data_IF_231179645879
#
_entry.id   IF_231179645879
#
_cell.length_a   1.000
_cell.length_b   1.000
_cell.length_c   1.000
_cell.angle_alpha   90.00
_cell.angle_beta   90.00
_cell.angle_gamma   90.00
#
_symmetry.space_group_name_H-M   'P 1'
#
loop_
_entity.id
_entity.type
_entity.pdbx_description
1 polymer ?
#
# COMPACT_ATOMS: atom_id res chain seq x y z
N UNK A 1 7.84 95.08 -19.80
CA UNK A 1 7.68 94.08 -20.72
C UNK A 1 6.68 94.03 -21.06
N UNK A 2 6.37 93.77 -22.43
CA UNK A 2 4.65 94.41 -22.87
C UNK A 2 3.70 93.13 -22.45
N UNK A 3 2.53 93.91 -22.27
CA UNK A 3 1.19 93.35 -22.13
C UNK A 3 0.54 92.82 -23.21
N UNK A 4 -0.85 92.51 -22.91
CA UNK A 4 -1.72 92.22 -24.31
C UNK A 4 -2.80 92.06 -23.58
N UNK A 5 -3.83 92.67 -23.66
CA UNK A 5 -5.22 92.68 -23.37
C UNK A 5 -5.86 92.30 -25.02
N UNK A 6 -6.99 91.65 -25.38
CA UNK A 6 -7.58 91.89 -26.06
C UNK A 6 -8.32 91.01 -26.62
N UNK A 7 -10.09 91.25 -26.50
CA UNK A 7 -10.75 92.06 -26.61
C UNK A 7 -12.46 91.70 -27.29
N UNK A 8 -13.57 92.70 -26.95
CA UNK A 8 -14.89 92.30 -26.91
C UNK A 8 -14.77 92.80 -28.60
N UNK A 9 -15.24 91.63 -29.14
CA UNK A 9 -16.25 91.93 -30.76
C UNK A 9 -17.24 91.14 -30.30
N UNK A 10 -18.55 91.53 -30.31
CA UNK A 10 -19.93 91.20 -30.69
C UNK A 10 -19.87 91.58 -32.55
N UNK A 11 -20.31 90.22 -33.59
CA UNK A 11 -21.34 90.29 -34.22
C UNK A 11 -21.98 90.54 -34.22
N UNK A 12 -23.05 91.42 -35.12
CA UNK A 12 -24.40 92.35 -35.43
C UNK A 12 -25.05 91.17 -35.79
N UNK A 13 -26.66 91.40 -35.96
CA UNK A 13 -27.75 90.95 -35.84
C UNK A 13 -27.74 90.78 -37.74
N UNK A 14 -27.90 89.58 -37.88
CA UNK A 14 -28.37 89.37 -39.33
C UNK A 14 -29.56 88.03 -39.41
N UNK A 15 -30.58 88.57 -39.72
CA UNK A 15 -31.80 87.94 -40.70
C UNK A 15 -32.12 86.37 -40.19
N UNK A 16 -33.29 86.25 -39.47
CA UNK A 16 -34.05 84.93 -39.37
C UNK A 16 -33.78 83.97 -41.00
N UNK A 17 -33.44 82.73 -40.99
CA UNK A 17 -34.90 81.80 -41.99
C UNK A 17 -35.67 81.14 -40.90
N UNK A 18 -37.03 81.34 -40.30
CA UNK A 18 -37.83 80.13 -40.25
C UNK A 18 -37.22 78.71 -40.48
N UNK A 19 -36.63 77.95 -40.18
CA UNK A 19 -36.07 76.72 -40.85
C UNK A 19 -37.50 75.75 -39.59
N UNK A 20 -37.74 75.12 -39.85
CA UNK A 20 -38.27 73.78 -39.37
C UNK A 20 -37.27 72.96 -39.37
N UNK A 21 -36.65 72.49 -38.37
CA UNK A 21 -35.76 71.68 -37.58
C UNK A 21 -35.61 71.44 -36.04
N UNK A 22 -36.71 71.11 -36.08
CA UNK A 22 -37.42 70.73 -34.22
C UNK A 22 -37.74 69.19 -34.28
N UNK A 23 -37.83 68.63 -35.34
CA UNK A 23 -38.32 67.03 -35.84
C UNK A 23 -37.12 66.55 -35.28
N UNK A 24 -35.96 66.73 -36.14
CA UNK A 24 -34.86 65.87 -35.80
C UNK A 24 -34.13 65.53 -34.26
N UNK A 25 -34.02 66.74 -33.91
CA UNK A 25 -33.16 66.57 -32.58
C UNK A 25 -34.09 66.11 -31.31
N UNK A 26 -35.55 65.76 -31.55
CA UNK A 26 -36.47 65.20 -30.61
C UNK A 26 -36.40 64.01 -30.95
N UNK A 27 -36.05 63.23 -31.84
CA UNK A 27 -35.67 62.01 -32.36
C UNK A 27 -34.43 61.51 -31.84
N UNK A 28 -33.36 61.79 -32.36
CA UNK A 28 -32.15 61.94 -31.70
C UNK A 28 -31.84 61.55 -29.90
N UNK A 29 -32.59 62.29 -29.18
CA UNK A 29 -32.71 62.83 -28.16
C UNK A 29 -33.63 61.26 -27.41
N UNK A 30 -34.56 61.16 -28.53
CA UNK A 30 -35.29 59.86 -27.40
C UNK A 30 -34.49 58.79 -27.57
N UNK A 31 -33.48 58.42 -28.77
CA UNK A 31 -32.99 57.59 -28.96
C UNK A 31 -31.86 57.22 -27.95
N UNK A 32 -31.37 58.27 -27.76
CA UNK A 32 -30.04 58.76 -26.54
C UNK A 32 -30.79 58.08 -25.20
N UNK A 33 -32.09 59.01 -24.94
CA UNK A 33 -32.59 58.11 -23.55
C UNK A 33 -32.84 56.68 -23.50
N UNK A 34 -33.03 56.41 -24.59
CA UNK A 34 -33.57 54.89 -24.81
C UNK A 34 -32.35 54.05 -24.69
N UNK A 35 -30.68 54.59 -25.57
CA UNK A 35 -29.36 53.68 -25.36
C UNK A 35 -29.57 54.30 -23.71
N UNK A 36 -29.18 55.14 -23.08
CA UNK A 36 -28.81 55.19 -21.73
C UNK A 36 -29.59 54.20 -20.31
N UNK A 37 -31.23 54.51 -20.78
CA UNK A 37 -32.19 53.02 -20.20
C UNK A 37 -31.41 52.06 -20.58
N UNK A 38 -30.85 51.29 -21.51
CA UNK A 38 -30.65 50.25 -22.27
C UNK A 38 -29.08 50.11 -21.32
N UNK A 39 -28.06 51.00 -21.66
CA UNK A 39 -26.86 50.50 -21.21
C UNK A 39 -26.88 50.88 -19.27
N UNK A 40 -27.64 51.17 -18.79
CA UNK A 40 -27.98 51.30 -17.54
C UNK A 40 -28.27 50.23 -16.68
N UNK A 41 -29.25 49.26 -17.49
CA UNK A 41 -29.65 48.06 -17.44
C UNK A 41 -28.67 47.30 -18.03
N UNK A 42 -27.99 47.17 -18.77
CA UNK A 42 -26.65 46.28 -18.47
C UNK A 42 -25.61 46.82 -17.56
N UNK A 43 -25.30 47.92 -17.10
CA UNK A 43 -24.20 48.14 -15.88
C UNK A 43 -25.08 47.19 -14.76
N UNK A 44 -26.22 47.35 -14.23
CA UNK A 44 -26.69 46.47 -13.27
C UNK A 44 -26.82 45.70 -13.19
N UNK A 45 -27.00 44.65 -14.63
CA UNK A 45 -27.17 43.40 -14.56
C UNK A 45 -25.50 42.78 -14.22
N UNK A 46 -24.22 43.65 -14.85
CA UNK A 46 -23.00 43.11 -14.74
C UNK A 46 -22.95 43.41 -13.23
N UNK A 47 -22.93 44.55 -13.29
CA UNK A 47 -22.80 44.23 -11.31
C UNK A 47 -23.53 43.10 -10.83
N UNK A 48 -24.44 42.65 -10.54
CA UNK A 48 -24.95 41.74 -9.92
C UNK A 48 -24.30 40.63 -10.58
N UNK A 49 -23.78 39.92 -11.88
CA UNK A 49 -23.50 38.94 -11.99
C UNK A 49 -21.78 39.13 -11.48
N UNK A 50 -21.03 40.10 -11.26
CA UNK A 50 -19.95 40.29 -10.71
C UNK A 50 -19.89 39.93 -8.88
N UNK A 51 -20.79 40.73 -8.52
CA UNK A 51 -21.45 40.33 -7.17
C UNK A 51 -21.33 38.77 -7.10
N UNK A 52 -22.05 38.01 -7.98
CA UNK A 52 -22.47 36.68 -8.10
C UNK A 52 -20.85 35.99 -7.91
N UNK A 53 -20.15 36.13 -8.73
CA UNK A 53 -19.12 35.43 -9.29
C UNK A 53 -18.05 35.51 -8.12
N UNK A 54 -17.61 36.84 -6.96
CA UNK A 54 -16.99 37.14 -6.07
C UNK A 54 -17.49 36.07 -5.19
N UNK A 55 -18.78 36.01 -4.60
CA UNK A 55 -19.12 35.05 -3.73
C UNK A 55 -18.82 33.93 -4.31
N UNK A 56 -18.89 33.24 -5.34
CA UNK A 56 -18.59 31.96 -5.87
C UNK A 56 -16.87 31.63 -5.69
N UNK A 57 -16.47 32.51 -6.16
CA UNK A 57 -14.69 32.60 -6.00
C UNK A 57 -14.53 33.07 -4.43
N UNK A 58 -15.04 33.71 -3.37
CA UNK A 58 -14.98 33.30 -2.12
C UNK A 58 -15.11 32.06 -1.48
N UNK A 59 -16.53 31.47 -1.77
CA UNK A 59 -16.34 30.03 -1.64
C UNK A 59 -15.23 28.98 -1.94
N UNK A 60 -14.66 29.29 -3.16
CA UNK A 60 -13.88 27.94 -4.10
C UNK A 60 -12.57 28.12 -3.21
N UNK A 61 -12.46 29.36 -2.63
CA UNK A 61 -11.32 30.13 -1.82
C UNK A 61 -11.11 29.38 -0.50
N UNK A 62 -12.58 29.60 0.23
CA UNK A 62 -12.39 29.02 1.39
C UNK A 62 -12.50 27.43 1.58
N UNK A 63 -13.21 26.62 0.38
CA UNK A 63 -12.57 25.46 0.00
C UNK A 63 -11.15 24.56 -0.12
N UNK A 64 -10.74 25.75 -0.93
CA UNK A 64 -9.09 25.80 -1.33
C UNK A 64 -8.29 25.51 0.10
N UNK A 65 -8.69 26.52 0.92
CA UNK A 65 -7.89 26.74 2.06
C UNK A 65 -7.76 25.68 3.20
N UNK A 66 -9.25 25.08 3.35
CA UNK A 66 -9.25 24.07 4.29
C UNK A 66 -8.96 22.58 4.13
N UNK A 67 -8.55 22.38 2.61
CA UNK A 67 -7.77 21.89 1.77
C UNK A 67 -6.39 21.22 2.54
N UNK A 68 -5.72 22.60 2.41
CA UNK A 68 -3.95 22.64 2.32
C UNK A 68 -3.63 22.72 4.31
N UNK A 69 -2.19 22.49 4.38
CA UNK A 69 -1.69 22.76 5.64
C UNK A 69 -1.81 24.22 6.58
N UNK A 70 -2.10 24.34 7.06
CA UNK A 70 -1.98 25.82 7.47
C UNK A 70 -0.55 26.08 7.61
N UNK A 71 0.13 25.47 8.35
CA UNK A 71 1.84 25.32 8.41
C UNK A 71 2.31 25.82 7.17
N UNK A 72 2.09 25.47 6.16
CA UNK A 72 2.44 26.00 4.81
C UNK A 72 1.99 27.42 4.07
N UNK A 73 1.39 27.66 4.68
CA UNK A 73 0.97 29.04 3.49
C UNK A 73 0.51 30.20 5.12
N UNK A 74 1.32 31.15 4.61
CA UNK A 74 0.70 32.36 6.02
C UNK A 74 -0.20 33.17 5.54
N UNK A 75 -1.34 32.66 6.22
CA UNK A 75 -2.72 33.31 6.20
C UNK A 75 -2.64 34.24 6.29
N UNK A 76 -1.79 34.91 7.57
CA UNK A 76 -1.56 35.96 8.91
C UNK A 76 -2.04 37.13 8.31
N UNK A 77 -1.93 37.35 7.09
CA UNK A 77 -1.21 38.67 6.76
C UNK A 77 -2.99 38.93 6.03
N UNK A 78 -4.32 38.10 5.49
CA UNK A 78 -5.07 38.15 4.88
C UNK A 78 -6.41 38.60 5.46
N UNK A 79 -6.87 39.56 5.34
CA UNK A 79 -8.14 40.25 5.84
C UNK A 79 -9.23 39.18 5.49
N UNK A 80 -9.16 39.03 3.90
CA UNK A 80 -10.43 38.35 3.46
C UNK A 80 -9.63 36.85 2.53
N UNK A 81 -10.31 36.02 1.74
CA UNK A 81 -10.15 34.93 1.41
C UNK A 81 -9.56 35.73 -0.51
N UNK A 82 -10.20 36.98 -0.58
CA UNK A 82 -10.07 37.14 -1.87
C UNK A 82 -9.20 38.06 -2.01
N UNK A 83 -8.23 38.29 -0.53
CA UNK A 83 -6.79 38.95 -1.29
C UNK A 83 -5.87 37.85 -1.17
N UNK A 84 -5.77 36.96 -1.12
CA UNK A 84 -5.23 35.72 -1.71
C UNK A 84 -4.86 35.59 -3.08
N UNK A 85 -3.39 35.69 -3.29
CA UNK A 85 -2.84 35.81 -4.58
C UNK A 85 -3.52 34.76 -5.15
N UNK A 86 -3.28 35.31 -7.12
CA UNK A 86 -3.65 33.96 -7.69
C UNK A 86 -2.29 32.98 -7.93
N UNK A 87 -1.53 33.46 -7.90
CA UNK A 87 -0.32 32.58 -7.73
C UNK A 87 -0.32 31.02 -6.57
N UNK A 88 -0.30 31.92 -4.96
CA UNK A 88 -0.90 31.22 -4.28
C UNK A 88 -1.87 30.37 -4.06
N UNK A 89 -3.13 30.73 -4.71
CA UNK A 89 -3.94 29.80 -5.03
C UNK A 89 -3.88 28.79 -6.00
N UNK A 90 -2.49 29.17 -6.97
CA UNK A 90 -2.35 28.09 -7.89
C UNK A 90 -1.03 26.71 -7.58
N UNK A 91 -0.80 27.88 -6.18
CA UNK A 91 -0.08 26.92 -5.45
C UNK A 91 -0.58 25.73 -4.45
N UNK A 92 -1.53 26.08 -4.28
CA UNK A 92 -2.10 25.12 -3.39
C UNK A 92 -3.01 24.31 -3.83
N UNK A 93 -3.78 24.41 -5.17
CA UNK A 93 -4.18 23.50 -6.15
C UNK A 93 -3.47 22.45 -6.27
N UNK A 94 -1.99 22.93 -6.97
CA UNK A 94 -0.48 22.05 -7.33
C UNK A 94 -0.67 20.97 -6.44
N UNK A 95 -0.19 22.02 -5.09
CA UNK A 95 -0.14 20.48 -3.85
C UNK A 95 -1.09 20.02 -3.81
N UNK A 96 -2.75 20.11 -3.70
CA UNK A 96 -3.64 19.40 -3.69
C UNK A 96 -3.47 18.17 -4.64
N UNK A 97 -3.43 18.38 -5.47
CA UNK A 97 -3.42 17.92 -6.50
C UNK A 97 -2.34 16.78 -7.18
N UNK A 98 -0.97 17.29 -6.39
CA UNK A 98 -0.12 16.27 -6.87
C UNK A 98 0.64 15.73 -5.43
N UNK A 99 -0.30 15.89 -4.16
CA UNK A 99 0.71 15.24 -2.71
C UNK A 99 -0.14 14.14 -2.36
N UNK A 100 -1.89 13.89 -2.34
CA UNK A 100 -2.14 13.21 -1.51
C UNK A 100 -3.30 11.91 -2.00
N UNK A 101 -3.36 11.72 -3.11
CA UNK A 101 -3.99 11.28 -3.34
C UNK A 101 -3.04 9.57 -4.37
N UNK A 102 -2.20 9.74 -5.30
CA UNK A 102 -1.46 8.81 -5.93
C UNK A 102 -0.38 8.19 -4.95
N UNK A 103 0.07 8.67 -3.98
CA UNK A 103 1.22 8.22 -3.27
C UNK A 103 0.37 7.28 -2.34
N UNK A 104 -0.95 7.52 -2.20
CA UNK A 104 -1.80 6.62 -1.09
C UNK A 104 -2.78 5.30 -1.36
N UNK A 105 -2.99 5.70 -2.98
CA UNK A 105 -3.34 4.94 -3.40
C UNK A 105 -3.15 3.68 -4.61
N UNK A 106 -1.31 4.32 -4.89
CA UNK A 106 -0.74 3.44 -5.32
C UNK A 106 0.00 2.76 -4.38
N UNK A 107 -0.04 3.53 -3.14
CA UNK A 107 0.47 2.05 -1.84
C UNK A 107 -0.23 1.16 -1.38
N UNK A 108 -1.85 1.39 -1.88
CA UNK A 108 -2.86 0.72 -1.21
C UNK A 108 -3.08 -0.70 -2.34
N UNK A 109 -3.02 0.34 -3.45
CA UNK A 109 -3.02 -0.97 -4.76
C UNK A 109 -1.81 -1.93 -4.78
N UNK A 110 -0.45 -1.57 -4.64
CA UNK A 110 0.37 -2.29 -4.33
C UNK A 110 0.59 -3.64 -3.10
N UNK A 111 -0.09 -3.08 -2.60
CA UNK A 111 -0.47 -3.60 -1.42
C UNK A 111 -1.38 -4.83 -1.39
N UNK A 112 -2.71 -4.05 -2.06
CA UNK A 112 -3.22 -5.06 -2.14
C UNK A 112 -2.98 -6.11 -3.41
N UNK A 113 -2.20 -5.45 -4.28
CA UNK A 113 -1.71 -6.88 -5.64
C UNK A 113 -0.97 -7.52 -4.88
N UNK A 114 0.30 -7.21 -4.08
CA UNK A 114 0.77 -8.26 -3.02
C UNK A 114 0.05 -9.38 -2.16
N UNK A 115 -0.84 -8.93 -1.70
CA UNK A 115 -1.88 -9.58 -1.03
C UNK A 115 -2.08 -10.88 -1.75
N UNK A 116 -2.83 -10.44 -3.17
CA UNK A 116 -3.82 -11.42 -4.34
C UNK A 116 -2.19 -11.87 -4.65
N UNK A 117 -1.22 -11.69 -4.73
CA UNK A 117 0.16 -12.50 -5.58
C UNK A 117 0.02 -13.88 -4.32
N UNK A 118 0.65 -13.23 -3.10
CA UNK A 118 0.82 -14.67 -1.88
C UNK A 118 -0.12 -15.56 -1.60
N UNK A 119 -1.64 -14.87 -2.11
CA UNK A 119 -2.93 -15.90 -1.88
C UNK A 119 -2.74 -17.04 -3.28
N UNK A 120 -2.09 -16.67 -4.68
CA UNK A 120 -2.23 -17.00 -5.50
C UNK A 120 -1.10 -18.11 -5.33
N UNK A 121 -0.28 -18.14 -4.64
CA UNK A 121 1.07 -18.54 -4.31
C UNK A 121 0.74 -19.85 -3.39
N UNK A 122 0.02 -19.21 -2.50
CA UNK A 122 -0.22 -20.48 -1.65
C UNK A 122 -1.12 -21.39 -1.88
N UNK A 123 -2.41 -20.61 -2.83
CA UNK A 123 -3.22 -21.33 -3.55
C UNK A 123 -2.62 -22.72 -4.54
N UNK A 124 -1.58 -22.10 -5.64
CA UNK A 124 -0.86 -23.14 -6.23
C UNK A 124 0.04 -23.90 -5.06
N UNK A 125 0.66 -23.79 -4.11
CA UNK A 125 1.36 -24.84 -3.14
C UNK A 125 0.46 -25.50 -2.74
N UNK A 126 -0.77 -25.29 -2.55
CA UNK A 126 -1.56 -26.34 -2.07
C UNK A 126 -2.17 -27.00 -3.09
N UNK A 127 -2.54 -26.61 -4.30
CA UNK A 127 -2.90 -27.15 -5.73
C UNK A 127 -1.81 -28.31 -6.28
N UNK A 128 -0.23 -28.00 -5.99
CA UNK A 128 0.48 -28.79 -6.08
C UNK A 128 0.76 -30.49 -5.39
N UNK A 129 0.63 -29.79 -3.88
CA UNK A 129 0.15 -30.75 -2.52
C UNK A 129 -0.73 -31.71 -3.37
N UNK A 130 -1.51 -30.87 -3.59
CA UNK A 130 -3.58 -32.00 -4.18
C UNK A 130 -3.01 -32.89 -5.62
N UNK A 131 -2.07 -32.56 -6.01
CA UNK A 131 -1.75 -32.98 -7.28
C UNK A 131 -0.97 -34.16 -7.08
N UNK A 132 0.01 -34.15 -6.30
CA UNK A 132 1.08 -34.83 -5.87
C UNK A 132 0.79 -36.19 -4.86
N UNK A 133 -0.56 -35.93 -4.14
CA UNK A 133 -1.55 -36.51 -3.42
C UNK A 133 -2.30 -36.95 -4.07
N UNK A 134 -2.86 -37.09 -5.17
CA UNK A 134 -3.59 -37.82 -6.18
C UNK A 134 -2.58 -38.64 -6.79
N UNK A 135 -1.19 -38.03 -7.55
CA UNK A 135 -0.98 -39.16 -8.23
C UNK A 135 -0.50 -40.16 -7.39
N UNK A 136 -0.16 -39.99 -6.24
CA UNK A 136 0.58 -40.95 -5.13
C UNK A 136 -0.63 -42.03 -4.65
N UNK A 137 -1.51 -41.94 -4.97
CA UNK A 137 -3.25 -42.10 -4.72
C UNK A 137 -3.14 -43.05 -5.83
N UNK A 138 -3.55 -42.85 -7.30
CA UNK A 138 -3.47 -43.29 -8.17
C UNK A 138 -2.08 -44.66 -8.36
N UNK A 139 -1.20 -44.75 -8.07
CA UNK A 139 0.23 -45.08 -7.91
C UNK A 139 -0.17 -46.63 -6.90
N UNK A 140 -0.75 -45.89 -5.51
CA UNK A 140 -0.85 -46.45 -4.94
C UNK A 140 -1.91 -47.61 -4.71
N UNK A 141 -3.07 -47.46 -6.18
CA UNK A 141 -4.21 -48.19 -6.23
C UNK A 141 -3.72 -49.20 -7.15
N UNK A 142 -3.05 -48.81 -8.30
CA UNK A 142 -2.63 -49.17 -9.31
C UNK A 142 -1.84 -50.57 -9.02
N UNK A 143 -0.73 -50.12 -7.54
CA UNK A 143 0.12 -51.25 -7.08
C UNK A 143 -0.77 -52.26 -6.58
N UNK A 144 -1.92 -52.20 -5.38
CA UNK A 144 -2.67 -52.65 -4.76
C UNK A 144 -2.99 -53.60 -6.20
N UNK A 145 -3.94 -53.17 -7.58
CA UNK A 145 -4.68 -53.88 -7.96
C UNK A 145 -3.24 -55.30 -8.40
N UNK A 146 -1.99 -54.81 -8.29
CA UNK A 146 -0.98 -55.61 -8.89
C UNK A 146 -0.93 -56.44 -7.85
N UNK A 147 -1.09 -56.88 -6.86
CA UNK A 147 -0.83 -57.60 -5.78
C UNK A 147 -1.53 -58.82 -5.28
N UNK A 148 -0.95 -60.01 -4.90
CA UNK A 148 -1.46 -61.13 -5.11
C UNK A 148 -1.81 -61.71 -3.70
N UNK A 149 -0.94 -61.00 -2.68
CA UNK A 149 -0.98 -61.31 -1.03
C UNK A 149 -2.15 -60.10 -0.68
N UNK A 150 -2.51 -60.37 0.32
CA UNK A 150 -3.63 -59.27 0.88
C UNK A 150 -3.35 -58.47 2.08
N UNK A 151 -1.88 -59.10 3.21
CA UNK A 151 -1.28 -58.46 3.69
C UNK A 151 -0.21 -57.30 2.95
N UNK A 152 -0.40 -57.35 1.78
CA UNK A 152 0.44 -56.42 0.85
C UNK A 152 -0.43 -55.31 0.90
N UNK A 153 -1.52 -55.86 0.25
CA UNK A 153 -2.88 -55.28 0.27
C UNK A 153 -3.29 -54.47 1.00
N UNK A 154 -2.83 -54.89 2.77
CA UNK A 154 -3.59 -53.90 3.88
C UNK A 154 -2.26 -53.11 3.84
N UNK A 155 -1.26 -53.02 3.92
CA UNK A 155 0.14 -52.54 4.22
C UNK A 155 -0.34 -51.05 3.22
N UNK A 156 -0.30 -51.31 1.86
CA UNK A 156 -0.28 -50.30 1.45
C UNK A 156 -1.85 -49.29 1.35
N UNK A 157 -2.55 -49.88 1.43
CA UNK A 157 -3.79 -49.28 1.83
C UNK A 157 -3.68 -48.57 3.36
N UNK A 158 -3.01 -48.76 4.09
CA UNK A 158 -2.89 -48.43 5.48
C UNK A 158 -1.93 -46.75 5.23
N UNK A 159 -1.24 -47.37 4.18
CA UNK A 159 0.36 -46.31 3.71
C UNK A 159 -0.46 -44.84 3.13
N UNK A 160 -1.64 -45.56 2.28
CA UNK A 160 -2.30 -44.52 1.55
C UNK A 160 -3.44 -44.00 2.39
N UNK A 161 -4.22 -44.40 3.32
CA UNK A 161 -4.99 -44.02 4.05
C UNK A 161 -4.27 -42.76 5.36
N UNK A 162 -3.30 -43.01 5.74
CA UNK A 162 -2.34 -42.45 6.40
C UNK A 162 -2.30 -40.77 5.80
N UNK A 163 -1.54 -41.02 4.22
CA UNK A 163 -1.07 -39.61 3.14
C UNK A 163 -2.57 -38.70 3.19
N UNK A 164 -3.94 -39.65 3.09
CA UNK A 164 -4.69 -38.57 2.59
C UNK A 164 -5.08 -37.77 4.07
N UNK A 165 -5.01 -38.72 5.28
CA UNK A 165 -5.63 -38.00 6.24
C UNK A 165 -4.70 -36.94 6.41
N UNK A 166 -3.59 -36.86 6.34
CA UNK A 166 -2.11 -35.86 7.05
C UNK A 166 -2.11 -34.96 6.40
N UNK A 167 -3.22 -34.50 5.20
CA UNK A 167 -3.32 -33.51 4.34
C UNK A 167 -4.31 -32.37 4.68
N UNK A 168 -5.01 -32.67 5.73
CA UNK A 168 -6.60 -31.41 5.95
C UNK A 168 -7.75 -31.13 4.67
N UNK A 169 -7.27 -31.84 3.59
CA UNK A 169 -7.74 -30.92 2.41
C UNK A 169 -9.18 -31.81 2.31
N UNK A 170 -9.59 -32.68 3.04
CA UNK A 170 -10.93 -33.37 3.09
C UNK A 170 -10.91 -33.53 4.60
N UNK A 171 -10.91 -32.38 5.48
CA UNK A 171 -12.07 -31.89 6.43
C UNK A 171 -13.59 -31.73 5.61
N UNK A 172 -13.69 -33.00 6.34
CA UNK A 172 -15.59 -32.35 6.06
C UNK A 172 -15.86 -31.65 7.39
N UNK A 173 -16.52 -30.44 6.88
CA UNK A 173 -17.05 -29.64 7.74
C UNK A 173 -17.49 -30.59 8.95
N UNK A 174 -16.59 -30.65 10.25
CA UNK A 174 -17.47 -31.49 11.50
C UNK A 174 -18.33 -30.72 11.67
N UNK A 175 -19.95 -31.51 11.42
CA UNK A 175 -21.17 -31.27 11.68
C UNK A 175 -20.90 -30.72 13.16
N UNK A 176 -21.38 -29.40 13.50
CA UNK A 176 -21.24 -29.03 14.85
C UNK A 176 -21.89 -29.93 15.77
N UNK A 177 -21.69 -30.70 16.68
CA UNK A 177 -22.12 -31.57 17.29
C UNK A 177 -23.02 -30.30 18.29
N UNK A 178 -24.54 -30.59 18.47
CA UNK A 178 -25.71 -29.55 19.19
C UNK A 178 -25.11 -29.47 20.75
N UNK A 179 -24.55 -28.02 20.76
CA UNK A 179 -24.37 -27.79 22.16
C UNK A 179 -25.33 -28.26 23.20
N UNK A 180 -25.42 -29.23 23.96
CA UNK A 180 -25.96 -29.70 25.10
C UNK A 180 -26.49 -27.95 25.75
N UNK A 181 -27.55 -28.03 26.31
CA UNK A 181 -28.10 -27.10 27.14
C UNK A 181 -27.35 -27.32 28.52
N UNK A 182 -26.99 -26.25 29.10
CA UNK A 182 -26.54 -26.03 30.52
C UNK A 182 -27.35 -25.63 31.38
N UNK A 183 -28.29 -27.21 31.77
CA UNK A 183 -29.04 -26.87 32.93
C UNK A 183 -28.44 -26.33 34.23
N UNK A 184 -28.97 -25.69 34.48
CA UNK A 184 -28.65 -24.33 36.10
C UNK A 184 -29.63 -25.68 37.04
N UNK A 185 -28.84 -26.13 37.80
CA UNK A 185 -29.43 -26.52 39.06
C UNK A 185 -28.46 -26.33 40.45
N UNK A 186 -28.51 -25.74 41.34
CA UNK A 186 -27.84 -25.79 42.70
C UNK A 186 -27.89 -27.27 43.54
N UNK A 187 -27.24 -27.62 44.09
CA UNK A 187 -27.46 -27.62 45.75
C UNK A 187 -25.68 -27.79 46.35
N UNK A 188 -25.89 -26.36 47.69
CA UNK A 188 -25.23 -26.86 48.77
C UNK A 188 -24.87 -28.16 49.58
N UNK A 189 -24.40 -29.09 49.97
CA UNK A 189 -23.33 -27.89 51.15
C UNK A 189 -22.33 -29.20 51.83
N UNK A 190 -20.65 -28.71 52.59
CA UNK A 190 -20.08 -29.25 53.35
C UNK A 190 -19.08 -30.08 53.25
N UNK A 191 -18.25 -30.40 53.83
CA UNK A 191 -17.33 -29.74 54.23
C UNK A 191 -15.80 -30.49 54.25
N UNK A 192 -15.01 -29.30 54.63
CA UNK A 192 -13.72 -29.09 54.99
C UNK A 192 -12.54 -29.59 54.99
N UNK A 193 -11.43 -28.93 55.71
CA UNK A 193 -9.69 -28.89 55.38
C UNK A 193 -9.28 -28.66 54.20
N UNK A 194 -8.03 -27.48 54.00
CA UNK A 194 -7.86 -27.15 55.07
C UNK A 194 -6.29 -26.25 54.64
N UNK A 195 -5.86 -25.25 54.43
CA UNK A 195 -4.78 -24.30 53.92
C UNK A 195 -4.92 -23.40 53.14
N UNK A 196 -5.09 -22.08 53.04
CA UNK A 196 -4.49 -21.12 53.07
C UNK A 196 -3.03 -20.67 52.83
N UNK A 197 -2.96 -20.18 51.49
CA UNK A 197 -2.10 -19.25 51.93
C UNK A 197 -1.87 -18.25 50.62
N UNK A 198 -1.99 -16.60 50.97
CA UNK A 198 -2.32 -15.62 49.95
C UNK A 198 -1.44 -15.17 49.40
N UNK A 199 -1.22 -15.09 48.39
CA UNK A 199 -0.08 -13.74 48.06
C UNK A 199 -0.56 -12.91 46.67
N UNK A 200 -0.38 -11.56 47.54
CA UNK A 200 -1.36 -10.19 47.21
C UNK A 200 -0.60 -9.78 45.28
N UNK A 201 -1.61 -8.79 45.19
CA UNK A 201 -0.84 -8.33 44.01
C UNK A 201 -0.83 -7.31 44.15
N UNK A 202 0.58 -6.82 43.74
CA UNK A 202 1.37 -4.94 43.88
C UNK A 202 1.44 -4.70 42.15
N UNK A 203 0.46 -3.78 41.68
CA UNK A 203 1.11 -2.83 40.80
C UNK A 203 1.81 -1.76 40.98
N UNK A 204 2.93 -1.49 40.95
CA UNK A 204 3.92 -0.03 40.39
C UNK A 204 4.98 -0.72 39.61
N UNK A 205 5.41 0.66 39.00
CA UNK A 205 6.56 0.83 38.27
C UNK A 205 8.17 0.16 38.80
N UNK A 206 8.38 -0.58 38.17
CA UNK A 206 10.08 -0.01 38.14
C UNK A 206 10.88 -1.30 36.78
N UNK A 207 11.67 -1.08 36.11
CA UNK A 207 12.32 -1.08 35.24
C UNK A 207 13.24 -2.58 35.57
N UNK A 208 13.67 -3.55 35.26
CA UNK A 208 14.45 -4.16 35.48
C UNK A 208 15.28 -4.24 34.62
N UNK A 209 16.56 -3.01 34.56
CA UNK A 209 17.61 -3.16 33.70
C UNK A 209 18.16 -4.09 34.75
N UNK A 210 18.69 -5.71 34.07
CA UNK A 210 19.66 -6.48 34.44
C UNK A 210 19.80 -7.67 33.60
N UNK A 211 20.86 -7.52 32.00
CA UNK A 211 21.97 -8.71 32.50
C UNK A 211 20.77 -10.50 32.01
N UNK A 212 20.94 -10.58 30.45
CA UNK A 212 20.98 -11.94 30.09
C UNK A 212 21.12 -11.67 28.47
N UNK A 213 21.69 -10.89 28.69
CA UNK A 213 22.48 -10.34 26.83
C UNK A 213 22.88 -12.11 26.46
N UNK A 214 21.85 -12.74 25.45
CA UNK A 214 22.31 -14.11 24.69
C UNK A 214 23.21 -13.57 24.08
N UNK A 215 24.36 -13.68 23.48
CA UNK A 215 25.01 -13.28 22.50
C UNK A 215 24.90 -14.10 21.12
N UNK A 216 24.09 -14.21 20.73
CA UNK A 216 23.54 -14.92 19.50
C UNK A 216 23.83 -14.29 18.11
N UNK A 217 24.88 -13.98 18.08
CA UNK A 217 25.15 -13.68 16.72
C UNK A 217 26.70 -14.83 16.84
N UNK A 218 25.95 -16.13 16.38
CA UNK A 218 26.51 -17.04 15.72
C UNK A 218 27.54 -15.98 14.72
N UNK A 219 28.54 -15.74 14.86
CA UNK A 219 29.44 -14.90 13.93
C UNK A 219 29.80 -16.10 12.95
N UNK A 220 29.20 -16.23 11.63
CA UNK A 220 29.73 -16.98 10.56
C UNK A 220 30.70 -16.28 10.29
N UNK A 221 31.90 -16.85 10.27
CA UNK A 221 33.17 -16.05 9.65
C UNK A 221 31.97 -15.94 7.92
N UNK A 222 31.58 -15.00 7.63
CA UNK A 222 31.66 -14.61 6.63
C UNK A 222 32.58 -14.54 5.35
N UNK A 223 33.28 -15.82 4.47
CA UNK A 223 33.69 -15.70 3.47
C UNK A 223 33.73 -15.33 2.61
N UNK A 224 34.21 -13.73 2.25
CA UNK A 224 33.91 -12.79 1.43
C UNK A 224 33.88 -13.59 -0.34
N UNK A 225 32.39 -13.24 -0.34
CA UNK A 225 32.02 -14.22 -1.78
C UNK A 225 32.43 -13.08 -3.03
N UNK A 226 33.19 -12.89 -3.71
CA UNK A 226 33.77 -12.72 -5.13
C UNK A 226 33.19 -13.32 -5.54
N UNK A 227 31.81 -12.63 -6.74
CA UNK A 227 31.52 -12.35 -7.70
C UNK A 227 32.03 -11.52 -9.27
N UNK A 228 32.54 -12.36 -9.76
CA UNK A 228 32.71 -11.71 -10.91
C UNK A 228 31.86 -11.06 -11.77
N UNK A 229 31.92 -9.68 -12.03
CA UNK A 229 30.57 -9.37 -12.63
C UNK A 229 30.62 -9.85 -13.98
N UNK A 230 29.24 -10.44 -14.37
CA UNK A 230 28.77 -10.90 -15.85
C UNK A 230 28.57 -10.04 -16.81
N UNK A 231 29.59 -10.16 -18.01
CA UNK A 231 29.90 -9.62 -19.31
C UNK A 231 27.64 -9.63 -20.07
N UNK A 232 27.25 -10.92 -19.75
CA UNK A 232 25.51 -11.01 -19.90
C UNK A 232 24.72 -10.95 -19.06
N UNK A 233 23.43 -10.88 -18.54
CA UNK A 233 22.51 -11.07 -17.82
C UNK A 233 21.66 -11.75 -18.28
N UNK A 234 20.84 -12.84 -17.18
CA UNK A 234 20.56 -14.17 -17.44
C UNK A 234 18.80 -13.77 -17.45
N UNK A 235 18.15 -14.25 -17.95
CA UNK A 235 16.51 -14.13 -17.84
C UNK A 235 16.09 -14.07 -15.96
N UNK A 236 15.23 -13.58 -16.09
CA UNK A 236 14.42 -13.22 -14.65
C UNK A 236 13.87 -14.15 -14.15
N UNK A 237 13.28 -15.10 -15.57
CA UNK A 237 12.77 -16.45 -15.17
C UNK A 237 13.11 -17.48 -15.07
N UNK A 238 14.66 -17.15 -14.82
CA UNK A 238 15.53 -18.52 -14.01
C UNK A 238 15.10 -18.86 -13.10
N UNK A 239 15.26 -20.57 -13.28
CA UNK A 239 14.53 -21.05 -11.63
C UNK A 239 15.47 -20.82 -10.41
N UNK A 240 15.38 -21.10 -9.24
CA UNK A 240 16.46 -20.56 -8.44
C UNK A 240 17.29 -22.16 -8.01
N UNK A 241 16.95 -22.85 -8.87
CA UNK A 241 17.90 -24.22 -8.78
C UNK A 241 19.13 -24.15 -9.96
N UNK A 242 18.54 -23.43 -10.66
CA UNK A 242 19.85 -23.04 -11.70
C UNK A 242 20.34 -21.25 -11.78
N UNK A 243 19.89 -20.63 -10.19
CA UNK A 243 20.40 -19.68 -10.18
C UNK A 243 22.35 -19.47 -9.73
N UNK A 244 22.83 -18.81 -10.21
CA UNK A 244 24.49 -18.34 -10.20
C UNK A 244 24.99 -18.87 -8.79
N UNK A 245 25.94 -19.88 -8.44
CA UNK A 245 25.71 -20.88 -7.34
C UNK A 245 26.29 -19.66 -6.30
N UNK A 246 27.63 -18.55 -6.89
CA UNK A 246 28.05 -17.62 -5.80
C UNK A 246 27.01 -16.67 -5.35
N UNK A 247 26.28 -16.18 -6.08
CA UNK A 247 25.05 -15.42 -5.81
C UNK A 247 24.25 -15.47 -4.95
N UNK A 248 23.73 -17.43 -5.12
CA UNK A 248 22.88 -18.23 -4.64
C UNK A 248 24.02 -17.79 -3.12
N UNK A 249 24.60 -18.46 -2.51
CA UNK A 249 26.28 -18.55 -1.42
C UNK A 249 25.85 -17.08 -1.11
N UNK A 250 25.89 -15.95 -0.96
CA UNK A 250 25.70 -14.42 -0.90
C UNK A 250 24.16 -14.35 -0.26
N UNK A 251 23.43 -14.60 -1.12
CA UNK A 251 21.70 -14.24 -0.26
C UNK A 251 21.45 -15.45 1.09
N UNK A 252 22.22 -17.15 0.86
CA UNK A 252 22.43 -17.54 1.84
C UNK A 252 22.58 -16.84 3.01
N UNK A 253 24.10 -16.45 2.89
CA UNK A 253 24.87 -15.82 3.86
C UNK A 253 24.38 -14.92 4.48
N UNK A 254 23.38 -13.45 4.00
CA UNK A 254 22.69 -12.15 4.31
C UNK A 254 21.63 -12.53 4.97
N UNK A 255 20.53 -13.39 4.09
CA UNK A 255 19.60 -13.58 4.58
C UNK A 255 19.84 -14.85 6.06
N UNK A 256 20.54 -15.58 5.77
CA UNK A 256 20.31 -16.56 7.66
C UNK A 256 20.72 -15.63 9.03
N UNK A 257 21.56 -14.28 8.27
CA UNK A 257 21.58 -13.54 9.76
C UNK A 257 20.17 -13.27 10.48
N UNK A 258 20.28 -13.20 11.60
CA UNK A 258 19.37 -12.62 12.64
C UNK A 258 18.65 -11.23 12.72
N UNK A 259 17.72 -10.79 12.23
CA UNK A 259 17.43 -9.75 11.83
C UNK A 259 16.40 -9.44 13.04
N UNK A 260 16.42 -8.02 13.80
CA UNK A 260 15.73 -7.96 15.16
C UNK A 260 14.34 -7.76 14.84
N UNK A 261 13.98 -7.18 13.71
CA UNK A 261 13.01 -6.55 13.10
C UNK A 261 12.10 -7.94 12.11
N UNK A 262 12.85 -8.98 11.82
CA UNK A 262 12.42 -9.86 11.51
C UNK A 262 12.51 -9.93 9.79
N UNK A 263 13.03 -9.14 9.74
CA UNK A 263 13.72 -8.92 7.88
C UNK A 263 14.38 -9.97 7.51
N UNK A 264 14.55 -11.66 7.69
CA UNK A 264 15.57 -12.58 7.19
C UNK A 264 14.61 -13.51 6.82
N UNK A 265 15.51 -14.60 6.97
CA UNK A 265 15.22 -15.74 6.07
C UNK A 265 13.40 -16.10 6.97
N UNK A 266 13.41 -15.95 7.90
CA UNK A 266 12.01 -16.45 8.74
C UNK A 266 11.21 -15.77 7.20
N UNK A 267 11.00 -14.38 7.44
CA UNK A 267 9.77 -13.69 6.65
C UNK A 267 9.89 -14.05 5.33
N UNK A 268 10.95 -14.07 4.75
CA UNK A 268 11.02 -14.81 3.39
C UNK A 268 10.60 -16.20 3.51
N UNK A 269 10.42 -17.26 4.24
CA UNK A 269 9.83 -18.07 4.13
C UNK A 269 8.64 -18.45 4.35
N UNK A 270 7.93 -17.21 5.21
CA UNK A 270 6.46 -17.48 5.29
C UNK A 270 5.87 -16.88 4.12
N UNK A 271 6.37 -15.78 3.58
CA UNK A 271 5.88 -15.43 1.91
C UNK A 271 5.79 -16.21 0.99
N UNK A 272 6.85 -17.03 1.26
CA UNK A 272 6.91 -18.09 -0.18
C UNK A 272 6.39 -19.62 0.09
N UNK A 273 5.46 -19.56 1.19
CA UNK A 273 4.60 -20.67 1.60
C UNK A 273 4.87 -21.25 2.43
N UNK A 274 6.16 -21.38 3.29
CA UNK A 274 6.73 -22.79 3.89
C UNK A 274 5.83 -22.41 5.13
N UNK A 275 5.42 -23.52 5.96
CA UNK A 275 4.57 -23.63 6.54
C UNK A 275 4.54 -23.26 8.13
N UNK A 276 4.60 -22.06 8.67
CA UNK A 276 5.02 -22.12 10.03
C UNK A 276 5.61 -22.81 10.99
N UNK A 277 4.99 -24.12 10.85
CA UNK A 277 5.43 -25.57 11.81
C UNK A 277 6.85 -25.73 11.53
N UNK A 278 7.18 -25.60 10.26
CA UNK A 278 8.66 -25.91 9.58
C UNK A 278 9.69 -24.93 10.19
N UNK A 279 9.27 -23.59 9.61
CA UNK A 279 9.71 -22.48 9.99
C UNK A 279 10.12 -22.83 11.86
N UNK A 280 9.22 -22.52 12.70
CA UNK A 280 9.58 -23.24 14.05
C UNK A 280 10.32 -24.02 14.50
N UNK A 281 10.13 -25.41 13.68
CA UNK A 281 11.23 -26.21 13.94
C UNK A 281 12.54 -25.93 13.59
N UNK A 282 12.53 -25.25 12.51
CA UNK A 282 14.05 -24.64 11.70
C UNK A 282 14.48 -23.69 13.09
N UNK A 283 13.73 -23.12 13.93
CA UNK A 283 14.15 -22.08 14.78
C UNK A 283 14.97 -22.45 16.27
N UNK A 284 13.80 -23.79 16.41
CA UNK A 284 14.50 -24.85 17.74
C UNK A 284 15.91 -25.57 17.13
N UNK A 285 15.72 -25.99 16.35
CA UNK A 285 17.04 -26.43 15.60
C UNK A 285 18.36 -25.67 15.78
N UNK A 286 18.28 -24.18 15.39
CA UNK A 286 19.26 -23.52 15.70
C UNK A 286 20.30 -23.41 14.10
N UNK A 287 19.64 -23.90 13.36
CA UNK A 287 20.20 -24.24 11.85
C UNK A 287 21.71 -23.00 12.05
N UNK A 288 22.37 -22.87 11.04
CA UNK A 288 23.45 -21.99 11.01
C UNK A 288 23.22 -21.24 9.46
N UNK A 289 22.91 -21.80 8.49
CA UNK A 289 21.86 -21.38 7.32
C UNK A 289 20.80 -21.70 6.97
N UNK A 290 20.03 -20.88 7.79
CA UNK A 290 18.17 -21.81 7.28
C UNK A 290 17.97 -21.14 5.84
N UNK A 291 18.95 -20.06 5.77
CA UNK A 291 18.17 -19.88 4.24
C UNK A 291 18.38 -20.74 3.45
N UNK A 292 19.41 -21.78 3.45
CA UNK A 292 19.70 -22.41 2.77
C UNK A 292 18.81 -24.09 2.15
N UNK A 293 17.87 -24.09 3.59
CA UNK A 293 16.88 -24.75 3.80
C UNK A 293 15.49 -24.16 2.84
N UNK A 294 15.45 -23.18 3.29
CA UNK A 294 14.08 -22.16 2.59
C UNK A 294 14.47 -21.96 1.15
N UNK A 295 15.41 -21.87 0.60
CA UNK A 295 15.43 -22.14 -1.04
C UNK A 295 15.48 -23.75 -1.36
N UNK A 296 15.90 -24.39 -1.14
CA UNK A 296 15.78 -25.65 -1.29
C UNK A 296 14.24 -26.46 -0.95
N UNK A 297 13.57 -25.77 -0.08
CA UNK A 297 11.95 -26.29 -0.15
C UNK A 297 11.16 -25.27 -1.23
N UNK A 298 11.77 -24.33 -1.34
CA UNK A 298 10.80 -23.47 -2.19
C UNK A 298 10.91 -24.12 -3.42
N UNK A 299 12.91 -24.17 -3.68
CA UNK A 299 12.86 -24.53 -5.37
C UNK A 299 12.01 -25.84 -5.95
N UNK A 300 10.76 -26.33 -4.99
CA UNK A 300 10.20 -27.39 -5.81
C UNK A 300 9.12 -26.59 -6.08
N UNK A 301 8.68 -25.56 -5.74
CA UNK A 301 7.87 -24.88 -6.42
C UNK A 301 7.83 -24.43 -8.17
N UNK A 302 7.08 -24.61 -8.74
CA UNK A 302 7.10 -23.77 -9.79
C UNK A 302 7.04 -22.07 -10.50
N UNK A 303 6.94 -21.76 -9.18
CA UNK A 303 7.25 -20.30 -9.25
C UNK A 303 8.40 -19.72 -8.22
N UNK A 304 9.68 -20.59 -8.15
CA UNK A 304 10.67 -19.95 -7.63
C UNK A 304 11.50 -19.54 -8.76
N UNK A 305 11.64 -18.39 -8.79
CA UNK A 305 12.40 -18.22 -10.21
C UNK A 305 13.23 -16.87 -9.38
N UNK A 306 14.34 -16.12 -10.27
CA UNK A 306 15.02 -14.97 -9.47
C UNK A 306 14.32 -13.75 -9.78
N UNK A 307 13.58 -13.13 -10.88
CA UNK A 307 12.70 -12.46 -10.77
C UNK A 307 11.37 -12.12 -9.55
N UNK A 308 11.23 -13.50 -8.71
CA UNK A 308 9.82 -13.79 -7.48
C UNK A 308 10.86 -13.32 -6.32
N UNK A 309 12.24 -14.26 -6.64
CA UNK A 309 13.14 -13.19 -5.46
C UNK A 309 13.32 -12.29 -5.50
N UNK A 310 13.91 -11.90 -6.50
CA UNK A 310 14.45 -9.93 -6.66
C UNK A 310 13.09 -9.49 -5.74
N UNK A 311 11.88 -9.78 -5.96
CA UNK A 311 10.46 -8.81 -5.71
C UNK A 311 10.30 -9.28 -3.93
N UNK A 312 10.14 -10.25 -3.84
CA UNK A 312 10.70 -9.94 -2.20
C UNK A 312 11.33 -9.42 -1.63
N UNK A 313 12.78 -9.32 -2.44
CA UNK A 313 13.78 -8.51 -1.70
C UNK A 313 13.73 -7.48 -1.50
N UNK A 314 13.13 -6.62 -2.66
CA UNK A 314 12.83 -5.22 -2.88
C UNK A 314 11.62 -4.88 -1.92
N UNK A 315 10.88 -5.97 -1.64
CA UNK A 315 9.97 -5.53 -0.78
C UNK A 315 10.45 -4.84 0.57
N UNK A 316 8.87 -3.76 0.92
CA UNK A 316 9.30 -2.60 1.73
C UNK A 316 9.27 -3.45 3.14
N UNK A 317 8.69 -5.18 3.57
CA UNK A 317 9.18 -5.35 4.37
C UNK A 317 10.04 -5.58 4.45
N UNK A 318 10.80 -6.70 4.00
CA UNK A 318 12.17 -7.04 3.74
C UNK A 318 13.78 -6.22 3.37
N UNK A 319 12.76 -5.58 2.71
CA UNK A 319 14.32 -4.23 2.50
C UNK A 319 15.82 -4.60 1.92
N UNK A 320 16.09 -5.59 1.51
CA UNK A 320 17.12 -6.22 1.24
C UNK A 320 17.30 -5.51 -0.49
N UNK A 321 17.48 -4.54 0.02
CA UNK A 321 17.84 -3.68 -1.46
C UNK A 321 19.08 -3.75 -1.90
N UNK A 322 20.26 -3.97 -1.25
CA UNK A 322 21.70 -4.42 -2.01
C UNK A 322 21.63 -5.55 -2.01
N UNK A 323 21.22 -6.58 -2.00
CA UNK A 323 20.67 -7.89 -2.26
C UNK A 323 20.77 -7.50 -3.66
N UNK A 324 18.74 -7.69 -3.65
CA UNK A 324 18.28 -7.45 -4.82
C UNK A 324 19.38 -6.24 -6.24
N UNK A 325 19.68 -5.67 -6.01
CA UNK A 325 20.87 -4.71 -6.42
C UNK A 325 22.03 -5.39 -7.82
N UNK A 326 22.33 -6.25 -6.47
CA UNK A 326 23.25 -6.89 -7.16
C UNK A 326 22.91 -8.34 -7.87
N UNK A 327 21.66 -8.87 -7.24
CA UNK A 327 20.93 -10.04 -8.67
C UNK A 327 20.53 -9.01 -9.93
N UNK A 328 20.12 -7.69 -9.38
CA UNK A 328 20.12 -6.88 -11.13
C UNK A 328 21.11 -6.56 -12.09
N UNK A 329 22.38 -7.10 -11.51
CA UNK A 329 23.14 -7.09 -12.15
C UNK A 329 23.97 -8.29 -13.18
N UNK A 330 22.81 -9.57 -12.62
CA UNK A 330 23.39 -10.58 -13.49
C UNK A 330 21.97 -10.73 -14.06
N UNK A 331 21.06 -10.38 -13.87
CA UNK A 331 19.51 -10.85 -14.63
C UNK A 331 18.76 -9.83 -14.87
N UNK A 332 18.08 -10.11 -15.31
CA UNK A 332 17.03 -8.74 -16.15
C UNK A 332 15.36 -8.93 -15.38
N UNK A 333 15.56 -8.34 -14.35
CA UNK A 333 14.43 -9.10 -13.10
C UNK A 333 13.37 -7.28 -13.45
N UNK A 334 13.28 -7.02 -14.21
CA UNK A 334 12.74 -5.67 -14.68
C UNK A 334 11.45 -5.82 -14.82
#
# INVERSE_FOLDING_TARGET
MATKKSSNRRPDSSRSPKGKTTSVSLSQHAEVVKDNSHLKKTIDILKAENLTMKHKLDRVIERLVSYVDEDDYDFSSCVSYLDISLEDMLAMISDITSTKDSNRQEHYLETRIEEVETRITQISTEFAKLVQLKLRMENGLNEIKGCQRIDEIKQIAASLSYDSARTQIFIQPIAEKPKKPKNKMKLLSDEVQGENIQIQIPTSDSRPTSANGIPMSVACNLEVVEIPDADVKLPGDTHIKDMIPELKQLIIQELSLYKGNGADWRMFAERVGIPNQLIDQWKIMKISQPMKNVLFVWSDSPGATVRLLHRHLVSPQLKCILLAKRITNYYTVD
#
